data_IF_064062075704
#
_entry.id   IF_064062075704
#
_cell.length_a   1.000
_cell.length_b   1.000
_cell.length_c   1.000
_cell.angle_alpha   90.00
_cell.angle_beta   90.00
_cell.angle_gamma   90.00
#
_symmetry.space_group_name_H-M   'P 1'
#
loop_
_entity.id
_entity.type
_entity.pdbx_description
1 polymer ?
#
# COMPACT_ATOMS: atom_id res chain seq x y z
N UNK A 1 2.33 12.31 -1.60
CA UNK A 1 3.73 11.82 -1.24
C UNK A 1 4.34 12.76 -1.94
N UNK A 2 4.82 14.10 -1.23
CA UNK A 2 5.99 14.90 -1.60
C UNK A 2 7.08 14.70 -1.66
N UNK A 3 7.88 13.73 -0.74
CA UNK A 3 9.52 13.58 -0.93
C UNK A 3 10.15 13.08 -1.99
N UNK A 4 9.15 11.61 -2.30
CA UNK A 4 9.68 11.30 -3.24
C UNK A 4 9.80 11.65 -4.58
N UNK A 5 9.02 12.38 -5.31
CA UNK A 5 8.57 13.50 -6.13
C UNK A 5 9.74 14.68 -6.34
N UNK A 6 10.34 15.03 -5.54
CA UNK A 6 11.54 16.01 -5.17
C UNK A 6 12.91 15.48 -5.90
N UNK A 7 12.88 14.39 -6.25
CA UNK A 7 13.73 13.51 -6.64
C UNK A 7 14.20 13.70 -7.96
N UNK A 8 15.61 14.44 -8.86
CA UNK A 8 15.19 14.44 -10.35
C UNK A 8 14.84 12.94 -10.77
N UNK A 9 15.31 11.58 -10.57
CA UNK A 9 15.45 10.98 -11.17
C UNK A 9 14.29 9.39 -10.40
N UNK A 10 13.11 10.41 -10.12
CA UNK A 10 11.76 9.93 -9.54
C UNK A 10 11.60 8.38 -10.37
N UNK A 11 11.60 7.25 -9.63
CA UNK A 11 10.38 5.61 -10.55
C UNK A 11 9.59 5.40 -9.44
N UNK A 12 8.46 5.70 -9.57
CA UNK A 12 7.53 5.62 -8.62
C UNK A 12 6.52 4.22 -8.99
N UNK A 13 7.31 3.52 -9.93
CA UNK A 13 6.71 2.16 -10.04
C UNK A 13 7.49 1.08 -9.43
N UNK A 14 9.06 1.55 -9.77
CA UNK A 14 9.89 1.07 -8.72
C UNK A 14 9.77 0.75 -7.47
N UNK A 15 9.22 2.63 -6.76
CA UNK A 15 9.48 2.81 -5.39
C UNK A 15 7.86 2.01 -4.96
N UNK A 16 6.39 1.73 -5.46
CA UNK A 16 5.64 1.16 -5.12
C UNK A 16 5.74 -0.78 -5.05
N UNK A 17 6.52 -0.72 -6.50
CA UNK A 17 6.76 -2.27 -6.58
C UNK A 17 7.54 -2.75 -5.04
N UNK A 18 8.24 -1.84 -4.78
CA UNK A 18 9.44 -2.03 -3.87
C UNK A 18 8.85 -1.92 -2.44
N UNK A 19 7.33 -0.93 -1.94
CA UNK A 19 6.73 -1.23 -0.88
C UNK A 19 6.10 -2.28 -1.00
N UNK A 20 5.79 -3.25 -2.09
CA UNK A 20 4.55 -4.88 -1.95
C UNK A 20 5.95 -5.25 -1.30
N UNK A 21 7.54 -5.23 -1.95
CA UNK A 21 8.15 -6.76 -1.99
C UNK A 21 8.34 -6.74 -0.61
N UNK A 22 8.54 -5.56 0.82
CA UNK A 22 9.10 -5.28 1.84
C UNK A 22 8.11 -5.79 2.94
N UNK A 23 7.08 -5.87 2.03
CA UNK A 23 6.01 -6.39 3.37
C UNK A 23 5.56 -8.29 3.02
N UNK A 24 6.24 -8.94 1.83
CA UNK A 24 6.05 -10.78 1.90
C UNK A 24 6.51 -11.10 3.09
N UNK A 25 5.36 -11.62 3.38
CA UNK A 25 5.15 -12.56 4.62
C UNK A 25 4.45 -13.90 4.63
N UNK A 26 5.09 -14.91 4.78
CA UNK A 26 4.35 -16.23 4.99
C UNK A 26 4.06 -16.99 6.04
N UNK A 27 3.33 -16.93 6.83
CA UNK A 27 3.31 -17.67 8.15
C UNK A 27 2.51 -18.99 8.17
N UNK A 28 2.20 -19.56 9.15
CA UNK A 28 0.72 -20.77 9.60
C UNK A 28 -0.17 -19.91 10.00
N UNK A 29 -1.36 -20.18 10.13
CA UNK A 29 -2.89 -19.88 10.39
C UNK A 29 -2.36 -19.42 12.00
N UNK A 30 -1.87 -20.83 12.62
CA UNK A 30 -1.69 -20.55 14.23
C UNK A 30 -0.71 -19.31 14.40
N UNK A 31 0.16 -18.75 14.12
CA UNK A 31 0.90 -17.58 14.19
C UNK A 31 0.05 -16.74 12.95
N UNK A 32 -0.47 -16.40 12.33
CA UNK A 32 -1.26 -15.13 12.27
C UNK A 32 -2.05 -14.83 12.96
N UNK A 33 -3.01 -15.78 13.37
CA UNK A 33 -4.19 -15.70 14.41
C UNK A 33 -3.53 -15.00 15.80
N UNK A 34 -2.44 -16.10 16.46
CA UNK A 34 -1.65 -15.01 17.35
C UNK A 34 -0.81 -13.75 17.47
N UNK A 35 -0.61 -13.34 15.68
CA UNK A 35 -0.03 -11.59 15.48
C UNK A 35 -1.79 -11.16 15.34
N UNK A 36 -2.66 -11.56 15.21
CA UNK A 36 -3.98 -10.25 15.14
C UNK A 36 -4.37 -10.44 16.19
N UNK A 37 -4.09 -10.88 17.65
CA UNK A 37 -4.31 -10.74 18.56
C UNK A 37 -3.46 -10.09 19.69
N UNK A 38 -2.37 -9.89 19.07
CA UNK A 38 -1.69 -8.95 20.27
C UNK A 38 -0.44 -7.92 19.22
N UNK A 39 -0.27 -8.13 18.12
CA UNK A 39 0.22 -6.92 17.08
C UNK A 39 -0.31 -6.02 16.99
N UNK A 40 0.22 -4.97 17.18
CA UNK A 40 -0.40 -3.27 17.06
C UNK A 40 -0.57 -3.03 15.66
N UNK A 41 0.40 -3.91 14.99
CA UNK A 41 0.58 -3.78 13.46
C UNK A 41 -0.62 -4.63 12.56
N UNK A 42 -1.21 -3.64 11.52
CA UNK A 42 -2.10 -4.43 10.81
C UNK A 42 -1.59 -5.69 9.76
N UNK A 43 -2.08 -6.97 9.78
CA UNK A 43 -1.53 -7.72 8.57
C UNK A 43 -0.44 -7.44 7.49
N UNK A 44 0.55 -8.33 7.33
CA UNK A 44 1.55 -7.46 5.84
C UNK A 44 0.89 -7.06 4.88
N UNK A 45 -0.19 -8.00 4.43
CA UNK A 45 -0.80 -7.90 3.26
C UNK A 45 -1.87 -7.04 3.20
N UNK A 46 -2.48 -5.96 4.51
CA UNK A 46 -2.71 -4.91 4.80
C UNK A 46 -2.33 -3.90 4.40
N UNK A 47 -1.15 -4.03 5.45
CA UNK A 47 0.17 -2.99 5.00
C UNK A 47 0.60 -2.77 3.56
N UNK A 48 0.98 -3.84 3.51
CA UNK A 48 1.03 -3.86 1.53
C UNK A 48 -0.07 -3.19 0.79
N UNK A 49 -1.17 -3.58 0.80
CA UNK A 49 -2.36 -2.98 -0.10
C UNK A 49 -2.80 -2.09 0.18
N UNK A 50 -3.32 -1.63 1.35
CA UNK A 50 -4.07 -1.02 1.82
C UNK A 50 -3.86 1.01 1.75
N UNK A 51 -3.01 0.97 2.26
CA UNK A 51 -2.21 2.28 2.23
C UNK A 51 -1.76 3.33 0.69
N UNK A 52 -1.53 1.96 -0.56
CA UNK A 52 -1.37 2.81 -1.59
C UNK A 52 -2.66 3.14 -2.13
N UNK A 53 -3.54 2.63 -2.09
CA UNK A 53 -5.26 3.25 -2.46
C UNK A 53 -5.64 4.27 -1.72
N UNK A 54 -4.45 5.10 -0.95
CA UNK A 54 -4.79 6.59 -0.48
C UNK A 54 -4.58 7.50 -1.20
N UNK A 55 -3.11 6.61 -2.30
CA UNK A 55 -2.20 7.73 -2.83
C UNK A 55 -2.68 7.93 -4.10
N UNK A 56 -3.47 9.04 -4.50
CA UNK A 56 -3.05 9.70 -5.93
C UNK A 56 -2.06 9.48 -6.83
N UNK A 57 -0.47 9.25 -6.48
CA UNK A 57 0.53 8.64 -7.40
C UNK A 57 0.18 7.63 -8.15
N UNK A 58 -0.41 6.59 -7.00
CA UNK A 58 -0.36 4.97 -7.10
C UNK A 58 -1.28 5.02 -8.59
N UNK A 59 -2.38 5.92 -8.46
CA UNK A 59 -3.52 5.76 -9.41
C UNK A 59 -3.07 6.26 -10.90
N UNK A 60 -2.34 7.32 -10.82
CA UNK A 60 -1.33 7.51 -11.72
C UNK A 60 -0.53 6.49 -12.55
N UNK A 61 0.16 6.21 -11.60
CA UNK A 61 1.49 5.59 -11.26
C UNK A 61 1.16 3.62 -12.53
N UNK A 62 -0.11 3.25 -12.06
CA UNK A 62 -0.52 1.99 -12.68
C UNK A 62 -1.91 1.86 -13.32
N UNK A 63 -2.24 3.27 -14.01
CA UNK A 63 -3.54 3.13 -14.85
C UNK A 63 -4.89 2.92 -13.79
N UNK A 64 -4.83 2.83 -12.43
CA UNK A 64 -6.01 2.24 -11.66
C UNK A 64 -6.91 2.80 -12.05
N UNK A 65 -8.38 2.07 -12.40
CA UNK A 65 -9.43 2.45 -13.11
C UNK A 65 -11.03 1.78 -12.10
N UNK A 66 -11.66 2.45 -11.70
CA UNK A 66 -13.09 1.75 -11.54
C UNK A 66 -13.03 0.29 -10.88
N UNK A 67 -12.51 -0.51 -12.01
CA UNK A 67 -12.78 -1.87 -12.62
C UNK A 67 -11.80 -2.88 -11.31
N UNK A 68 -10.42 -1.92 -10.84
CA UNK A 68 -9.71 -2.71 -10.06
C UNK A 68 -10.12 -2.95 -8.95
N UNK A 69 -9.17 -4.04 -8.60
CA UNK A 69 -9.48 -4.80 -7.32
C UNK A 69 -8.88 -3.28 -5.86
N UNK A 70 -8.00 -2.72 -6.24
CA UNK A 70 -7.21 -1.38 -5.65
C UNK A 70 -8.00 -0.07 -5.41
N UNK A 71 -8.84 -0.04 -6.45
CA UNK A 71 -9.79 1.11 -6.57
C UNK A 71 -10.07 1.26 -5.55
N UNK A 72 -10.60 2.90 -5.02
CA UNK A 72 -10.62 3.61 -4.23
C UNK A 72 -11.46 4.72 -4.22
N UNK A 73 -12.78 5.10 -4.14
CA UNK A 73 -13.33 6.28 -4.83
C UNK A 73 -12.67 7.86 -4.20
N UNK A 74 -11.91 8.37 -4.98
CA UNK A 74 -11.46 9.76 -4.44
C UNK A 74 -11.95 10.17 -2.68
N UNK A 75 -13.73 10.40 -2.41
CA UNK A 75 -13.85 11.08 -1.47
C UNK A 75 -13.74 9.96 -0.23
N UNK A 76 -13.33 8.12 -0.39
CA UNK A 76 -13.00 7.33 0.37
C UNK A 76 -11.40 7.46 0.73
N UNK A 77 -10.43 8.36 0.25
CA UNK A 77 -9.17 8.08 0.25
C UNK A 77 -8.80 8.90 1.66
N UNK A 78 -8.22 8.01 2.46
CA UNK A 78 -7.66 8.80 4.01
C UNK A 78 -6.33 9.41 4.12
N UNK A 79 -6.67 11.00 4.29
CA UNK A 79 -5.22 12.07 4.07
C UNK A 79 -5.41 12.92 5.20
N UNK A 80 -3.99 12.11 6.10
CA UNK A 80 -4.15 13.07 7.52
C UNK A 80 -3.18 14.02 7.37
N UNK A 81 -2.23 13.97 6.32
CA UNK A 81 -1.05 15.11 6.77
C UNK A 81 -1.16 16.06 5.20
#
# INVERSE_FOLDING_TARGET
MTAAQKEADVDLAAFFSQWGKIWRMKASREFQQMLLSMDVHAPAKLRANIPPTNLEEFYQTFDVSEEDGMYRAPEKRVKIW
#
